data_IF_891626930720
#
_entry.id   IF_891626930720
#
_cell.length_a   1.000
_cell.length_b   1.000
_cell.length_c   1.000
_cell.angle_alpha   90.00
_cell.angle_beta   90.00
_cell.angle_gamma   90.00
#
_symmetry.space_group_name_H-M   'P 1'
#
loop_
_entity.id
_entity.type
_entity.pdbx_description
1 polymer ?
#
# COMPACT_ATOMS: atom_id res chain seq x y z
N UNK A 1 9.75 -20.04 1.77
CA UNK A 1 9.20 -20.67 0.62
C UNK A 1 9.44 -19.83 -0.61
N UNK A 2 9.15 -18.52 -0.78
CA UNK A 2 9.87 -17.78 -1.75
C UNK A 2 11.07 -17.34 -2.02
N UNK A 3 12.21 -17.87 -1.69
CA UNK A 3 13.66 -17.80 -2.11
C UNK A 3 13.95 -19.52 -2.62
N UNK A 4 13.08 -20.19 -2.14
CA UNK A 4 13.20 -21.87 -2.74
C UNK A 4 12.68 -21.78 -4.45
N UNK A 5 11.39 -21.27 -4.23
CA UNK A 5 10.90 -21.15 -5.67
C UNK A 5 11.40 -19.85 -6.73
N UNK A 6 12.08 -18.92 -6.19
CA UNK A 6 13.02 -17.96 -7.31
C UNK A 6 14.44 -18.84 -7.31
N UNK A 7 14.76 -19.51 -6.81
CA UNK A 7 16.33 -20.83 -7.23
C UNK A 7 15.45 -21.65 -8.06
N UNK A 8 14.38 -22.51 -7.84
CA UNK A 8 13.53 -23.32 -8.64
C UNK A 8 13.82 -22.42 -10.12
N UNK A 9 13.16 -21.33 -10.23
CA UNK A 9 12.72 -21.02 -11.27
C UNK A 9 13.55 -20.28 -12.07
N UNK A 10 14.86 -20.18 -11.04
CA UNK A 10 16.13 -19.66 -11.97
C UNK A 10 17.21 -20.81 -12.09
N UNK A 11 16.57 -22.01 -12.33
CA UNK A 11 16.92 -23.31 -12.68
C UNK A 11 18.43 -24.14 -11.43
N UNK A 12 18.28 -23.07 -10.46
CA UNK A 12 19.44 -23.66 -9.05
C UNK A 12 18.70 -24.62 -7.95
N UNK A 13 17.23 -24.95 -8.44
CA UNK A 13 16.46 -26.31 -7.91
C UNK A 13 15.97 -25.54 -6.14
N UNK A 14 16.08 -26.62 -4.96
CA UNK A 14 15.46 -25.88 -4.01
C UNK A 14 16.39 -26.05 -2.71
N UNK A 15 17.79 -26.42 -3.07
CA UNK A 15 18.62 -26.26 -2.09
C UNK A 15 19.14 -24.97 -1.64
N UNK A 16 18.61 -23.75 -1.40
CA UNK A 16 19.56 -22.69 -1.39
C UNK A 16 20.76 -22.22 -2.06
N UNK A 17 21.29 -23.17 -3.00
CA UNK A 17 22.41 -22.85 -3.90
C UNK A 17 22.68 -21.15 -4.16
N UNK A 18 23.18 -20.80 -3.22
CA UNK A 18 23.21 -19.11 -4.02
C UNK A 18 24.28 -19.12 -4.40
N UNK A 19 25.14 -20.20 -4.86
CA UNK A 19 26.48 -19.73 -5.79
C UNK A 19 25.78 -20.63 -7.29
N UNK A 20 24.99 -21.29 -7.37
CA UNK A 20 23.90 -21.21 -8.57
C UNK A 20 23.57 -19.86 -9.00
N UNK A 21 22.72 -19.36 -8.12
CA UNK A 21 22.12 -18.15 -8.21
C UNK A 21 23.08 -16.75 -8.69
N UNK A 22 24.26 -16.61 -8.28
CA UNK A 22 25.23 -16.06 -8.56
C UNK A 22 25.93 -16.20 -9.80
N UNK A 23 25.70 -17.45 -10.43
CA UNK A 23 26.24 -17.43 -11.83
C UNK A 23 25.19 -17.59 -12.78
N UNK A 24 23.88 -17.51 -12.40
CA UNK A 24 22.38 -17.64 -13.25
C UNK A 24 22.72 -16.79 -14.21
N UNK A 25 22.02 -17.06 -15.59
CA UNK A 25 21.55 -15.73 -16.38
C UNK A 25 20.22 -15.38 -16.44
N UNK A 26 19.84 -16.22 -15.53
CA UNK A 26 18.20 -16.47 -15.63
C UNK A 26 17.21 -15.93 -14.61
N UNK A 27 17.92 -14.79 -13.77
CA UNK A 27 17.74 -14.32 -12.84
C UNK A 27 16.24 -12.93 -12.56
N UNK A 28 16.17 -12.91 -14.18
CA UNK A 28 15.17 -11.89 -14.49
C UNK A 28 13.92 -12.71 -14.92
N UNK A 29 14.07 -13.56 -15.88
CA UNK A 29 12.91 -14.39 -16.23
C UNK A 29 12.52 -14.98 -14.68
N UNK A 30 13.26 -15.66 -13.82
CA UNK A 30 12.72 -16.07 -12.33
C UNK A 30 12.21 -14.94 -11.47
N UNK A 31 12.64 -13.65 -11.71
CA UNK A 31 12.08 -12.94 -10.81
C UNK A 31 10.58 -12.49 -11.35
N UNK A 32 10.43 -12.20 -12.96
CA UNK A 32 8.91 -12.26 -13.73
C UNK A 32 8.37 -13.39 -13.23
N UNK A 33 8.37 -14.72 -13.46
CA UNK A 33 7.97 -15.86 -13.07
C UNK A 33 7.38 -16.01 -11.83
N UNK A 34 8.36 -15.48 -10.44
CA UNK A 34 7.67 -15.66 -9.75
C UNK A 34 6.57 -14.38 -9.15
N UNK A 35 6.86 -13.23 -9.64
CA UNK A 35 6.22 -11.99 -9.66
C UNK A 35 4.58 -12.00 -10.12
N UNK A 36 4.73 -13.01 -11.43
CA UNK A 36 3.02 -13.43 -11.90
C UNK A 36 2.86 -14.18 -11.34
N UNK A 37 3.17 -14.74 -10.46
CA UNK A 37 2.91 -15.76 -9.42
C UNK A 37 1.97 -15.29 -8.44
N UNK A 38 2.28 -14.41 -7.85
CA UNK A 38 1.96 -13.75 -6.46
C UNK A 38 0.95 -12.25 -6.66
N UNK A 39 1.56 -11.47 -8.26
CA UNK A 39 0.78 -10.75 -7.84
C UNK A 39 -0.94 -9.93 -8.30
N UNK A 40 -1.34 -11.04 -8.25
CA UNK A 40 -3.02 -11.51 -8.45
C UNK A 40 -3.05 -11.30 -6.92
N UNK A 41 -2.42 -12.04 -5.87
CA UNK A 41 -2.59 -11.96 -4.67
C UNK A 41 -2.31 -10.86 -3.53
N UNK A 42 -2.29 -9.02 -4.24
CA UNK A 42 -2.08 -8.29 -3.81
C UNK A 42 -0.59 -8.22 -3.01
N UNK A 43 -0.25 -9.76 -2.81
CA UNK A 43 1.22 -9.97 -1.87
C UNK A 43 2.35 -9.55 -3.00
N UNK A 44 3.95 -8.70 -2.28
CA UNK A 44 4.51 -8.62 -3.16
C UNK A 44 6.01 -9.77 -2.78
N UNK A 45 6.43 -10.53 -3.72
CA UNK A 45 7.52 -11.46 -3.12
C UNK A 45 8.65 -11.53 -2.59
N UNK A 46 9.18 -10.13 -2.92
CA UNK A 46 10.40 -10.11 -2.07
C UNK A 46 10.44 -8.46 -1.90
N UNK A 47 10.90 -8.18 -0.77
CA UNK A 47 11.06 -6.89 0.08
C UNK A 47 11.72 -6.72 1.27
N UNK A 48 11.89 -5.75 1.79
CA UNK A 48 12.26 -5.65 2.80
C UNK A 48 11.87 -6.31 4.18
N UNK A 49 13.05 -7.21 4.81
CA UNK A 49 12.38 -8.23 5.92
C UNK A 49 13.87 -7.89 7.44
N UNK A 50 12.69 -8.41 8.31
CA UNK A 50 13.55 -8.22 9.33
C UNK A 50 14.29 -8.82 9.65
N UNK A 51 15.57 -8.50 9.39
CA UNK A 51 16.92 -9.21 9.27
C UNK A 51 18.12 -9.28 10.74
N UNK A 52 17.70 -8.39 11.80
CA UNK A 52 17.91 -8.24 13.17
C UNK A 52 19.52 -7.47 12.92
N UNK A 53 19.93 -7.24 11.59
CA UNK A 53 21.32 -6.40 11.26
C UNK A 53 20.58 -4.36 11.05
N UNK A 54 19.90 -4.50 10.11
CA UNK A 54 19.49 -3.31 9.65
C UNK A 54 18.03 -3.03 9.71
N UNK A 55 17.16 -3.88 9.58
CA UNK A 55 15.60 -4.14 10.32
C UNK A 55 15.35 -4.45 11.49
N UNK A 56 15.10 -4.03 12.73
CA UNK A 56 15.20 -4.95 13.83
C UNK A 56 13.65 -5.40 14.08
N UNK A 57 12.81 -4.61 13.58
CA UNK A 57 11.40 -4.94 13.81
C UNK A 57 10.65 -4.16 12.81
N UNK A 58 9.60 -4.73 12.52
CA UNK A 58 8.15 -4.33 11.20
C UNK A 58 8.32 -2.67 11.75
N UNK A 59 7.76 -1.74 10.66
CA UNK A 59 7.96 -0.50 10.92
C UNK A 59 6.93 0.17 11.63
N UNK A 60 5.68 -0.59 11.62
CA UNK A 60 4.61 0.07 12.35
C UNK A 60 5.06 -0.09 13.76
N UNK A 61 5.80 -1.18 14.23
CA UNK A 61 6.09 -0.77 15.62
C UNK A 61 7.18 -0.69 15.84
N UNK A 62 7.87 -0.21 15.06
CA UNK A 62 8.92 1.16 15.19
C UNK A 62 8.65 2.42 15.50
N UNK A 63 7.53 2.68 14.56
CA UNK A 63 6.86 4.06 14.75
C UNK A 63 6.23 4.16 16.17
N UNK A 64 5.07 3.20 16.73
CA UNK A 64 4.23 3.06 17.67
C UNK A 64 5.31 2.54 19.24
N UNK A 65 6.54 2.79 18.85
CA UNK A 65 7.97 2.54 20.15
C UNK A 65 8.46 3.82 20.44
N UNK A 66 8.09 4.39 19.19
CA UNK A 66 9.01 5.65 19.18
C UNK A 66 10.67 5.55 18.54
N UNK A 67 10.82 4.39 17.86
CA UNK A 67 12.15 3.82 17.64
C UNK A 67 12.35 4.10 15.56
N UNK A 68 12.26 5.50 15.72
CA UNK A 68 12.38 6.14 14.15
C UNK A 68 13.15 7.73 14.37
N UNK A 69 13.64 7.85 13.44
CA UNK A 69 14.39 9.40 12.88
C UNK A 69 13.95 10.35 13.82
N UNK A 70 14.15 11.25 14.10
CA UNK A 70 13.65 12.18 14.83
C UNK A 70 13.41 13.49 14.07
N UNK A 71 14.65 13.95 13.36
CA UNK A 71 14.96 15.27 12.86
C UNK A 71 14.26 14.79 11.08
N UNK A 72 13.53 14.85 11.30
CA UNK A 72 12.64 15.42 10.09
C UNK A 72 11.64 16.96 10.24
N UNK A 73 12.51 18.07 9.56
CA UNK A 73 11.78 19.02 9.59
C UNK A 73 10.69 19.42 8.89
N UNK A 74 10.41 18.35 7.95
CA UNK A 74 9.14 18.61 7.20
C UNK A 74 8.82 17.10 6.14
N UNK A 75 7.66 16.99 6.16
CA UNK A 75 6.75 15.82 5.22
C UNK A 75 5.69 15.76 4.86
N UNK A 76 5.60 15.35 3.62
CA UNK A 76 4.18 15.33 2.78
C UNK A 76 4.06 13.84 2.69
N UNK A 77 3.32 13.44 3.34
CA UNK A 77 2.77 12.49 3.40
C UNK A 77 1.03 12.17 2.62
N UNK A 78 1.34 11.18 1.79
CA UNK A 78 0.26 11.03 0.45
C UNK A 78 0.00 9.57 0.41
N UNK A 79 -0.99 9.13 -0.09
CA UNK A 79 -1.83 8.37 -0.71
C UNK A 79 -2.52 8.84 -1.62
N UNK A 80 -3.05 7.70 -3.06
CA UNK A 80 -4.10 8.37 -3.61
C UNK A 80 -5.66 7.24 -3.38
N UNK A 81 -6.41 7.94 -3.88
CA UNK A 81 -8.06 7.51 -3.56
C UNK A 81 -8.22 6.03 -3.66
N UNK A 82 -7.75 4.78 -4.71
CA UNK A 82 -7.87 4.07 -5.04
C UNK A 82 -6.78 2.96 -5.27
N UNK A 83 -6.02 2.78 -4.37
CA UNK A 83 -4.83 1.87 -3.73
C UNK A 83 -5.02 0.71 -4.22
N UNK A 84 -6.09 0.21 -4.11
CA UNK A 84 -6.01 -1.11 -4.53
C UNK A 84 -6.72 -2.04 -5.91
N UNK A 85 -6.75 -0.79 -6.82
CA UNK A 85 -7.20 -0.98 -7.83
C UNK A 85 -6.53 -2.08 -8.94
N UNK A 86 -5.39 -1.88 -8.68
CA UNK A 86 -4.41 -2.94 -9.05
C UNK A 86 -4.13 -4.05 -8.04
N UNK A 87 -5.17 -4.33 -7.19
CA UNK A 87 -4.08 -5.21 -6.14
C UNK A 87 -5.03 -5.83 -5.40
N UNK A 88 -6.69 -5.57 -5.44
CA UNK A 88 -7.47 -6.66 -5.28
C UNK A 88 -7.57 -7.68 -5.90
N UNK A 89 -7.65 -8.78 -5.37
CA UNK A 89 -8.14 -10.35 -6.10
C UNK A 89 -8.57 -10.31 -6.89
N UNK A 90 -8.65 -10.62 -7.98
CA UNK A 90 -10.19 -11.35 -8.50
C UNK A 90 -10.60 -12.80 -8.19
N UNK A 91 -12.24 -12.69 -7.84
CA UNK A 91 -12.96 -13.94 -7.76
C UNK A 91 -12.85 -14.15 -5.78
N UNK A 92 -12.93 -12.73 -5.37
CA UNK A 92 -13.06 -13.31 -3.93
C UNK A 92 -14.35 -12.68 -3.69
N UNK A 93 -15.27 -13.46 -3.70
CA UNK A 93 -16.82 -13.20 -3.64
C UNK A 93 -17.73 -14.07 -2.62
N UNK A 94 -17.20 -14.49 -1.72
CA UNK A 94 -17.67 -15.30 -0.70
C UNK A 94 -16.71 -14.91 0.30
N UNK A 95 -17.24 -15.88 1.89
CA UNK A 95 -16.76 -16.11 2.70
C UNK A 95 -15.54 -16.96 3.15
N UNK A 96 -15.92 -17.92 2.36
CA UNK A 96 -14.69 -18.84 2.26
C UNK A 96 -13.34 -18.50 1.44
N UNK A 97 -13.72 -17.61 0.24
CA UNK A 97 -12.76 -17.16 -0.37
C UNK A 97 -12.04 -15.90 0.27
N UNK A 98 -12.66 -15.41 0.92
CA UNK A 98 -11.94 -14.81 2.12
C UNK A 98 -11.22 -15.11 3.09
N UNK A 99 -11.64 -15.94 3.54
CA UNK A 99 -10.93 -16.85 4.93
C UNK A 99 -9.81 -17.48 3.82
N UNK A 100 -9.68 -18.01 2.73
CA UNK A 100 -8.86 -18.67 2.13
C UNK A 100 -7.94 -17.21 1.64
N UNK A 101 -8.24 -16.46 1.26
CA UNK A 101 -7.31 -15.30 1.09
C UNK A 101 -6.47 -15.23 2.27
N UNK A 102 -7.12 -14.91 3.36
CA UNK A 102 -6.58 -14.77 5.11
C UNK A 102 -5.03 -15.37 5.08
N UNK A 103 -5.51 -16.90 5.01
CA UNK A 103 -4.90 -18.02 5.01
C UNK A 103 -3.69 -18.00 4.29
N UNK A 104 -3.73 -17.42 2.70
CA UNK A 104 -2.49 -17.15 2.13
C UNK A 104 -2.00 -15.92 2.38
N UNK A 105 -2.43 -14.95 2.78
CA UNK A 105 -2.15 -13.79 3.41
C UNK A 105 -1.08 -13.95 4.64
N UNK A 106 -1.54 -14.70 5.87
CA UNK A 106 -0.94 -15.11 7.25
C UNK A 106 -0.94 -16.24 7.33
N UNK A 107 0.41 -17.32 6.48
CA UNK A 107 0.28 -18.10 6.87
C UNK A 107 0.53 -19.54 7.93
N UNK A 108 -0.06 -20.49 8.29
CA UNK A 108 0.52 -21.22 9.16
C UNK A 108 -0.59 -20.99 10.28
N UNK A 109 -0.48 -22.52 11.39
CA UNK A 109 -1.68 -22.33 12.20
C UNK A 109 -1.55 -21.40 13.47
N UNK A 110 -0.35 -20.99 14.31
CA UNK A 110 -0.21 -20.46 15.02
C UNK A 110 -1.18 -18.51 14.39
N UNK A 111 -0.96 -18.40 13.76
CA UNK A 111 -1.49 -16.95 13.05
C UNK A 111 -3.10 -17.06 13.05
N UNK A 112 -3.71 -18.21 13.06
CA UNK A 112 -5.46 -18.34 12.96
C UNK A 112 -5.99 -17.36 13.88
N UNK A 113 -5.62 -17.31 14.77
CA UNK A 113 -6.43 -16.01 15.79
C UNK A 113 -6.56 -14.81 15.25
N UNK A 114 -5.43 -14.57 14.61
CA UNK A 114 -4.67 -12.89 13.98
C UNK A 114 -5.75 -12.95 12.69
N UNK A 115 -6.04 -14.02 11.86
CA UNK A 115 -6.89 -14.14 10.85
C UNK A 115 -8.00 -13.86 11.58
N UNK A 116 -8.50 -14.81 12.32
CA UNK A 116 -10.11 -14.18 13.28
C UNK A 116 -10.29 -13.21 13.61
N UNK A 117 -9.50 -11.99 13.99
CA UNK A 117 -9.55 -10.60 14.34
C UNK A 117 -10.02 -9.84 12.94
N UNK A 118 -8.93 -10.36 11.67
CA UNK A 118 -9.15 -9.61 10.79
C UNK A 118 -10.47 -10.07 10.12
N UNK A 119 -11.04 -11.27 9.98
CA UNK A 119 -12.32 -11.19 9.75
C UNK A 119 -13.98 -10.91 10.66
N UNK A 120 -13.11 -10.62 11.90
CA UNK A 120 -14.30 -9.92 12.50
C UNK A 120 -14.13 -8.28 12.29
N UNK A 121 -13.23 -7.71 12.27
CA UNK A 121 -12.96 -6.22 11.92
C UNK A 121 -13.65 -5.67 11.15
N UNK A 122 -13.49 -6.85 10.06
CA UNK A 122 -13.67 -6.39 8.82
C UNK A 122 -15.09 -7.77 8.28
N UNK A 123 -16.01 -7.44 9.22
CA UNK A 123 -17.14 -8.19 8.82
C UNK A 123 -17.47 -7.91 7.87
N UNK A 124 -17.46 -8.67 6.29
CA UNK A 124 -17.96 -8.66 5.12
C UNK A 124 -19.89 -8.32 4.74
N UNK A 125 -20.35 -9.35 5.68
CA UNK A 125 -21.72 -8.99 5.78
C UNK A 125 -22.36 -7.89 6.39
N UNK A 126 -21.84 -7.32 8.02
CA UNK A 126 -22.29 -6.46 8.23
C UNK A 126 -21.80 -4.96 7.63
N UNK A 127 -20.71 -4.98 7.21
CA UNK A 127 -20.14 -3.97 7.31
C UNK A 127 -20.13 -3.43 5.55
N UNK A 128 -20.37 -4.66 4.54
CA UNK A 128 -20.53 -4.42 3.25
C UNK A 128 -21.66 -5.03 2.38
N UNK A 129 -22.32 -5.27 3.67
CA UNK A 129 -23.79 -6.12 2.90
C UNK A 129 -23.22 -7.33 2.10
N UNK A 130 -22.56 -8.08 2.66
CA UNK A 130 -22.28 -9.38 1.75
C UNK A 130 -21.22 -9.45 0.43
N UNK A 131 -20.98 -7.82 0.10
CA UNK A 131 -19.98 -7.35 -0.68
C UNK A 131 -18.28 -8.00 -0.75
N UNK A 132 -18.11 -9.12 -0.26
CA UNK A 132 -16.50 -9.55 -0.47
C UNK A 132 -15.64 -8.88 -1.09
N UNK A 133 -16.11 -8.65 -2.36
CA UNK A 133 -14.73 -7.42 -3.30
C UNK A 133 -14.33 -6.06 -2.39
N UNK A 134 -15.32 -5.61 -2.02
CA UNK A 134 -15.22 -4.54 -1.41
C UNK A 134 -14.55 -4.54 0.11
N UNK A 135 -15.20 -5.35 0.53
CA UNK A 135 -14.42 -5.50 2.12
C UNK A 135 -13.04 -6.13 2.06
N UNK A 136 -12.46 -7.00 0.96
CA UNK A 136 -11.33 -7.82 0.46
C UNK A 136 -10.37 -6.23 0.01
N UNK A 137 -10.80 -5.46 -0.81
CA UNK A 137 -10.33 -3.91 -1.29
C UNK A 137 -9.77 -3.24 -0.21
N UNK A 138 -11.21 -2.72 0.92
CA UNK A 138 -10.71 -2.43 1.57
C UNK A 138 -9.50 -3.23 2.79
N UNK A 139 -10.06 -4.25 3.63
CA UNK A 139 -8.80 -4.76 4.29
C UNK A 139 -7.22 -4.65 3.42
N UNK A 140 -7.11 -5.14 1.80
CA UNK A 140 -6.01 -4.78 1.68
C UNK A 140 -5.37 -3.19 1.56
N UNK A 141 -6.28 -2.07 1.18
CA UNK A 141 -6.09 -1.14 1.29
C UNK A 141 -5.52 -0.35 2.97
N UNK A 142 -6.01 -0.81 3.49
CA UNK A 142 -5.56 -0.45 5.12
C UNK A 142 -4.62 -1.33 5.72
N UNK A 143 -4.32 -2.23 5.23
CA UNK A 143 -2.86 -3.36 5.85
C UNK A 143 -1.84 -2.93 4.88
N UNK A 144 -1.86 -2.73 3.76
CA UNK A 144 -0.76 -2.33 2.66
C UNK A 144 -0.68 -1.01 2.92
N UNK A 145 -1.11 0.46 2.96
CA UNK A 145 -1.32 1.49 2.02
C UNK A 145 -1.67 2.29 3.15
N UNK A 146 -3.04 2.30 3.41
CA UNK A 146 -3.17 3.89 4.45
C UNK A 146 -3.11 3.85 5.62
N UNK A 147 -3.24 2.53 6.49
CA UNK A 147 -2.15 2.70 7.78
C UNK A 147 -0.75 2.73 7.78
N UNK A 148 -0.35 2.69 6.64
CA UNK A 148 1.26 2.41 6.96
C UNK A 148 1.40 4.73 6.67
N UNK A 149 0.54 4.98 5.85
CA UNK A 149 0.40 6.55 5.94
C UNK A 149 0.16 7.27 7.19
N UNK A 150 -0.96 6.55 8.05
CA UNK A 150 -1.33 6.94 9.49
C UNK A 150 -0.21 6.77 10.16
N UNK A 151 0.22 5.39 10.40
CA UNK A 151 1.57 5.57 11.25
C UNK A 151 2.95 6.27 11.01
N UNK A 152 2.88 7.16 9.71
CA UNK A 152 4.17 7.95 9.21
C UNK A 152 3.26 9.21 10.42
N UNK A 153 2.21 9.60 10.00
CA UNK A 153 1.65 10.93 10.29
C UNK A 153 1.98 11.04 11.79
N UNK A 154 1.20 9.86 12.50
CA UNK A 154 1.33 9.56 14.00
C UNK A 154 2.75 9.67 14.66
N UNK A 155 3.75 9.33 13.73
CA UNK A 155 5.02 9.27 14.23
C UNK A 155 5.80 10.84 14.08
N UNK A 156 5.27 11.72 13.21
CA UNK A 156 5.64 12.96 12.87
C UNK A 156 4.68 14.02 12.92
N UNK A 157 3.81 14.06 13.99
CA UNK A 157 2.22 14.61 13.92
C UNK A 157 2.26 16.27 13.74
N UNK A 158 3.55 17.11 14.02
CA UNK A 158 3.86 18.43 13.99
C UNK A 158 4.38 19.10 12.76
N UNK A 159 4.63 17.67 11.80
CA UNK A 159 5.88 17.81 10.87
C UNK A 159 5.13 17.74 9.51
N UNK A 160 3.93 16.77 9.80
CA UNK A 160 3.58 16.11 8.70
C UNK A 160 2.01 16.90 8.20
N UNK A 161 2.23 16.87 6.29
CA UNK A 161 1.21 17.65 6.04
C UNK A 161 0.65 16.29 4.83
N UNK A 162 -0.64 16.08 5.21
CA UNK A 162 -1.17 14.94 4.33
C UNK A 162 -1.98 15.35 3.33
N UNK A 163 -1.66 14.40 2.31
CA UNK A 163 -2.18 14.67 0.98
C UNK A 163 -3.17 13.51 0.48
N UNK A 164 -4.17 13.89 -0.02
CA UNK A 164 -4.65 12.44 -0.60
C UNK A 164 -4.88 12.55 -2.12
N UNK A 165 -4.32 12.01 -2.97
CA UNK A 165 -4.47 12.20 -4.57
C UNK A 165 -6.14 11.74 -4.94
N UNK A 166 -6.61 12.36 -5.40
CA UNK A 166 -8.03 11.83 -6.44
C UNK A 166 -8.35 12.08 -7.77
N UNK A 167 -7.32 12.55 -8.40
CA UNK A 167 -7.47 13.33 -10.05
C UNK A 167 -7.94 11.97 -10.94
N UNK A 168 -8.30 11.80 -11.78
CA UNK A 168 -9.63 13.37 -11.78
C UNK A 168 -10.79 12.78 -11.06
N UNK A 169 -11.05 11.46 -10.55
CA UNK A 169 -12.19 11.09 -10.07
C UNK A 169 -11.39 10.05 -8.57
N UNK A 170 -12.07 9.93 -7.22
CA UNK A 170 -11.40 8.71 -6.92
C UNK A 170 -11.38 7.42 -7.52
N UNK A 171 -12.46 7.10 -8.27
CA UNK A 171 -12.47 5.48 -9.07
C UNK A 171 -11.22 5.36 -9.91
N UNK A 172 -10.54 6.41 -10.37
CA UNK A 172 -9.67 6.40 -11.51
C UNK A 172 -8.27 6.99 -10.91
N UNK A 173 -7.84 7.29 -9.46
CA UNK A 173 -6.87 7.17 -9.23
C UNK A 173 -6.46 6.02 -8.17
N UNK A 174 -5.90 5.26 -9.08
CA UNK A 174 -4.93 4.73 -8.98
C UNK A 174 -3.67 4.29 -8.61
N UNK A 175 -3.01 3.16 -7.78
CA UNK A 175 -1.85 3.21 -7.02
C UNK A 175 -0.83 4.07 -8.41
N UNK A 176 0.21 4.98 -7.93
CA UNK A 176 1.02 5.15 -8.67
C UNK A 176 0.55 6.73 -9.81
N UNK A 177 -0.29 6.61 -10.00
CA UNK A 177 -1.07 7.74 -10.89
C UNK A 177 -0.51 9.28 -10.54
N UNK A 178 -0.56 9.25 -8.94
CA UNK A 178 0.05 10.38 -8.51
C UNK A 178 1.37 10.99 -9.44
N UNK A 179 2.19 9.64 -9.51
CA UNK A 179 4.03 10.05 -10.19
C UNK A 179 3.49 10.81 -11.38
N UNK A 180 2.11 10.32 -11.98
CA UNK A 180 1.90 10.63 -13.57
C UNK A 180 1.87 12.49 -13.29
N UNK A 181 1.10 12.44 -12.32
CA UNK A 181 1.13 14.43 -11.88
C UNK A 181 2.15 15.14 -11.82
N UNK A 182 3.64 14.30 -11.12
CA UNK A 182 4.32 14.77 -10.59
C UNK A 182 5.29 14.58 -11.83
N UNK A 183 5.80 13.64 -12.68
CA UNK A 183 6.38 14.04 -13.80
C UNK A 183 6.19 13.80 -15.25
N UNK A 184 4.92 14.74 -15.76
CA UNK A 184 4.46 14.47 -16.89
C UNK A 184 4.54 15.78 -17.50
N UNK A 185 4.89 16.19 -18.48
CA UNK A 185 4.85 17.76 -18.71
C UNK A 185 4.07 18.09 -20.25
N UNK A 186 3.32 16.86 -20.73
CA UNK A 186 3.15 16.98 -22.35
C UNK A 186 2.01 15.82 -22.10
N UNK A 187 0.90 16.09 -22.84
CA UNK A 187 -0.61 14.73 -23.15
C UNK A 187 0.53 13.53 -23.52
N UNK A 188 0.97 13.46 -24.46
CA UNK A 188 1.59 12.47 -25.17
C UNK A 188 2.39 11.39 -23.48
N UNK A 189 3.38 12.32 -22.79
CA UNK A 189 3.75 11.57 -22.08
C UNK A 189 3.16 10.93 -20.95
N UNK A 190 1.60 11.96 -20.47
CA UNK A 190 0.44 11.13 -19.96
C UNK A 190 -0.21 10.10 -20.06
N UNK A 191 -0.20 9.87 -21.69
CA UNK A 191 -0.93 8.92 -22.15
C UNK A 191 -0.26 7.93 -22.45
N UNK A 192 1.24 7.90 -22.70
CA UNK A 192 2.07 6.61 -22.65
C UNK A 192 2.05 6.03 -20.94
N UNK A 193 2.15 6.60 -20.07
CA UNK A 193 2.46 6.35 -18.83
C UNK A 193 1.12 5.58 -18.07
N UNK A 194 -0.20 6.41 -18.34
CA UNK A 194 -1.84 6.44 -17.98
C UNK A 194 -1.99 4.65 -18.49
N UNK A 195 -1.68 4.71 -19.52
CA UNK A 195 -2.13 3.51 -20.96
C UNK A 195 -1.55 1.93 -20.11
N UNK A 196 -0.39 2.03 -19.50
CA UNK A 196 -0.15 0.69 -18.74
C UNK A 196 -1.64 0.45 -17.77
N UNK A 197 -2.05 1.23 -17.28
CA UNK A 197 -3.07 0.72 -16.42
C UNK A 197 -4.41 1.69 -16.36
N UNK A 198 -4.71 2.09 -17.38
CA UNK A 198 -5.88 2.45 -17.98
C UNK A 198 -6.24 2.60 -19.21
N UNK A 199 -7.03 1.57 -19.60
CA UNK A 199 -7.34 1.62 -21.20
C UNK A 199 -8.04 2.31 -22.23
N UNK A 200 -8.02 2.85 -23.53
CA UNK A 200 -7.83 3.98 -23.95
C UNK A 200 -10.36 3.76 -24.15
N UNK A 201 -10.62 4.66 -24.03
CA UNK A 201 -9.72 6.32 -24.15
C UNK A 201 -9.82 6.94 -22.61
N UNK A 202 -9.83 6.28 -21.47
CA UNK A 202 -9.84 6.41 -19.92
C UNK A 202 -8.02 7.48 -20.00
N UNK A 203 -7.39 6.67 -20.32
CA UNK A 203 -6.09 7.15 -20.30
C UNK A 203 -5.83 8.70 -21.32
N UNK A 204 -6.07 8.75 -22.63
CA UNK A 204 -6.09 9.85 -22.84
C UNK A 204 -7.26 11.21 -22.24
N UNK A 205 -8.47 11.00 -21.78
CA UNK A 205 -9.66 11.75 -21.23
C UNK A 205 -8.38 12.58 -20.26
N UNK A 206 -8.23 11.19 -18.73
CA UNK A 206 -7.23 11.85 -17.88
C UNK A 206 -5.94 12.50 -18.24
N UNK A 207 -5.18 12.15 -19.05
CA UNK A 207 -4.12 12.93 -19.62
C UNK A 207 -4.48 14.45 -19.93
N UNK A 208 -5.65 14.34 -20.67
CA UNK A 208 -5.76 15.80 -21.53
C UNK A 208 -6.58 16.34 -20.24
N UNK A 209 -6.72 15.78 -19.22
CA UNK A 209 -7.78 16.53 -18.08
C UNK A 209 -6.36 17.12 -17.24
N UNK A 210 -5.32 16.14 -17.14
CA UNK A 210 -4.27 16.91 -16.11
C UNK A 210 -3.68 17.71 -17.09
N UNK A 211 -3.23 17.68 -18.03
CA UNK A 211 -1.92 18.71 -18.82
C UNK A 211 -3.14 19.52 -19.05
N UNK A 212 -4.05 20.23 -19.32
CA UNK A 212 -4.78 21.23 -20.05
C UNK A 212 -5.32 22.04 -19.15
N UNK A 213 -6.05 21.32 -17.80
CA UNK A 213 -6.10 22.18 -16.44
C UNK A 213 -5.20 22.92 -15.98
N UNK A 214 -4.25 22.69 -15.72
CA UNK A 214 -2.96 23.36 -15.34
C UNK A 214 -2.55 22.30 -14.10
N UNK A 215 -3.25 21.13 -13.54
CA UNK A 215 -3.18 20.29 -12.57
C UNK A 215 -1.90 19.87 -12.46
N UNK A 216 -1.05 19.43 -13.64
CA UNK A 216 0.55 18.59 -13.48
C UNK A 216 1.41 19.65 -12.80
N UNK A 217 1.60 20.75 -13.72
CA UNK A 217 2.13 22.08 -13.19
C UNK A 217 2.01 22.85 -11.79
N UNK A 218 0.53 23.01 -11.58
CA UNK A 218 -0.11 22.80 -10.18
C UNK A 218 0.53 22.08 -9.25
N UNK A 219 0.56 20.65 -9.06
CA UNK A 219 0.87 19.50 -8.58
C UNK A 219 2.48 19.91 -8.44
N UNK A 220 3.15 19.58 -9.25
CA UNK A 220 4.61 19.89 -9.04
C UNK A 220 4.79 21.13 -8.09
N UNK A 221 4.65 22.20 -9.17
CA UNK A 221 5.13 23.48 -8.13
C UNK A 221 4.57 23.36 -6.34
N UNK A 222 3.27 23.24 -6.18
CA UNK A 222 2.61 22.26 -4.91
C UNK A 222 4.11 21.80 -4.25
N UNK A 223 5.30 20.78 -4.91
CA UNK A 223 6.11 20.06 -3.98
C UNK A 223 7.03 21.02 -3.79
N UNK A 224 7.39 21.56 -5.11
CA UNK A 224 8.33 22.36 -5.24
C UNK A 224 8.40 23.48 -4.14
N UNK A 225 7.43 23.89 -3.60
CA UNK A 225 6.93 24.99 -2.50
C UNK A 225 6.65 24.63 -1.23
N UNK A 226 6.10 23.46 -0.77
CA UNK A 226 5.95 22.74 0.51
C UNK A 226 5.06 23.57 1.37
N UNK A 227 3.80 22.82 2.03
CA UNK A 227 2.96 23.76 2.99
C UNK A 227 3.08 23.86 4.07
N UNK A 228 1.96 24.39 4.78
CA UNK A 228 1.91 25.01 6.06
C UNK A 228 0.23 24.56 7.01
N UNK A 229 0.08 23.05 6.98
CA UNK A 229 -1.31 22.89 7.74
C UNK A 229 -1.18 21.53 8.77
N UNK A 230 -2.35 21.49 9.62
CA UNK A 230 -2.50 20.14 10.62
C UNK A 230 -3.28 19.38 10.25
N UNK A 231 -3.00 18.04 11.06
CA UNK A 231 -3.91 16.81 10.44
C UNK A 231 -4.45 16.27 12.07
N UNK A 232 -4.84 16.79 13.53
CA UNK A 232 -4.43 16.23 14.14
C UNK A 232 -6.03 15.20 14.61
N UNK A 233 -7.29 15.33 13.53
CA UNK A 233 -8.38 15.06 13.76
C UNK A 233 -8.18 13.11 13.78
N UNK A 234 -9.58 12.61 14.17
CA UNK A 234 -9.80 11.26 14.03
C UNK A 234 -10.19 10.67 12.52
N UNK A 235 -10.96 11.45 11.80
CA UNK A 235 -10.71 11.56 10.15
C UNK A 235 -9.16 12.74 10.58
N UNK A 236 -8.24 12.26 9.35
CA UNK A 236 -7.81 13.30 8.82
C UNK A 236 -8.36 14.93 8.38
N UNK A 237 -8.72 15.81 9.14
CA UNK A 237 -8.88 16.90 8.66
C UNK A 237 -8.12 17.62 8.09
N UNK A 238 -8.13 18.69 6.90
CA UNK A 238 -7.49 19.70 6.28
C UNK A 238 -6.43 18.88 5.57
N UNK A 239 -6.66 17.51 4.89
CA UNK A 239 -6.31 16.71 3.92
C UNK A 239 -6.24 17.78 2.55
N UNK A 240 -5.63 18.00 2.31
CA UNK A 240 -5.13 18.86 0.65
C UNK A 240 -5.63 17.40 -0.02
N UNK A 241 -6.83 17.27 -0.83
CA UNK A 241 -7.30 16.47 -2.56
C UNK A 241 -6.96 17.36 -3.18
N UNK A 242 -6.67 16.30 -4.20
CA UNK A 242 -6.04 17.28 -5.34
C UNK A 242 -7.14 16.38 -6.48
N UNK A 243 -7.94 16.79 -7.11
CA UNK A 243 -9.15 16.07 -7.73
C UNK A 243 -9.34 17.23 -9.28
N UNK A 244 -10.17 17.07 -10.04
CA UNK A 244 -10.35 17.43 -11.22
C UNK A 244 -11.22 19.12 -10.75
N UNK A 245 -11.10 19.99 -11.53
CA UNK A 245 -11.41 21.20 -11.35
C UNK A 245 -12.82 21.30 -12.56
N UNK A 246 -13.71 21.37 -11.75
CA UNK A 246 -15.07 21.01 -12.20
C UNK A 246 -16.04 21.12 -11.58
N UNK A 247 -16.30 23.08 -11.99
CA UNK A 247 -17.45 23.90 -10.56
C UNK A 247 -16.82 23.56 -9.59
N UNK A 248 -15.33 23.49 -9.07
CA UNK A 248 -14.86 23.28 -7.42
C UNK A 248 -12.84 23.44 -8.17
N UNK A 249 -12.62 23.57 -6.99
CA UNK A 249 -11.00 24.05 -7.05
C UNK A 249 -10.22 22.46 -7.37
N UNK A 250 -9.12 22.35 -7.53
CA UNK A 250 -8.51 21.32 -7.94
C UNK A 250 -7.82 20.77 -7.25
N UNK A 251 -7.18 21.73 -5.72
CA UNK A 251 -6.50 21.58 -4.55
C UNK A 251 -7.52 22.12 -3.59
N UNK A 252 -8.28 21.37 -2.75
CA UNK A 252 -8.94 21.85 -1.72
C UNK A 252 -8.55 21.06 -0.37
N UNK A 253 -9.20 21.81 0.66
CA UNK A 253 -8.77 20.85 2.16
C UNK A 253 -10.13 20.28 2.79
N UNK A 254 -9.97 18.77 2.80
CA UNK A 254 -10.92 17.86 2.55
C UNK A 254 -10.63 17.18 3.73
N UNK A 255 -11.31 16.30 4.77
CA UNK A 255 -11.54 14.95 5.65
C UNK A 255 -10.72 13.96 4.30
N UNK A 256 -10.22 13.12 5.37
CA UNK A 256 -9.87 11.96 4.53
C UNK A 256 -10.26 10.76 5.68
N UNK A 257 -11.19 9.70 5.26
CA UNK A 257 -11.96 8.70 5.70
C UNK A 257 -11.11 7.58 5.49
N UNK A 258 -10.00 7.12 4.50
CA UNK A 258 -9.34 6.05 4.14
C UNK A 258 -8.08 5.77 5.53
N UNK A 259 -7.71 7.13 5.95
CA UNK A 259 -6.74 6.92 6.82
C UNK A 259 -7.07 7.24 8.52
N UNK A 260 -8.49 6.28 8.59
CA UNK A 260 -9.32 6.31 10.02
C UNK A 260 -8.46 6.01 11.05
N UNK A 261 -8.06 6.62 12.22
CA UNK A 261 -7.25 6.14 13.24
C UNK A 261 -7.44 5.24 14.21
N UNK A 262 -9.22 4.79 14.38
CA UNK A 262 -9.14 4.04 14.85
C UNK A 262 -8.93 2.19 14.01
N UNK A 263 -9.25 2.48 12.53
CA UNK A 263 -8.89 1.30 12.12
C UNK A 263 -7.74 0.69 11.99
N UNK A 264 -6.47 2.10 11.65
CA UNK A 264 -5.13 1.76 12.50
C UNK A 264 -4.26 0.98 13.60
N UNK A 265 -5.04 1.73 14.40
CA UNK A 265 -4.64 1.16 15.71
C UNK A 265 -5.53 -0.36 15.59
N UNK A 266 -6.51 -0.79 15.42
CA UNK A 266 -6.28 -2.34 15.43
C UNK A 266 -5.18 -2.72 14.43
N UNK A 267 -4.69 -2.54 13.12
CA UNK A 267 -3.32 -2.94 12.43
C UNK A 267 -2.18 -2.86 13.36
N UNK A 268 -2.09 -1.82 14.09
CA UNK A 268 -1.10 -1.69 15.02
C UNK A 268 -1.37 -2.37 16.34
N UNK A 269 -2.36 -2.63 16.37
CA UNK A 269 -1.80 -3.24 17.97
C UNK A 269 -2.09 -4.90 17.82
N UNK A 270 -2.47 -5.51 16.21
CA UNK A 270 -2.11 -6.77 16.10
C UNK A 270 -0.92 -6.98 15.20
N UNK A 271 -0.19 -6.28 14.88
CA UNK A 271 1.30 -6.20 14.68
C UNK A 271 1.78 -6.77 16.41
N UNK A 272 1.57 -5.58 17.39
CA UNK A 272 2.14 -5.66 18.81
C UNK A 272 1.69 -7.12 19.06
N UNK A 273 0.28 -8.16 18.76
CA UNK A 273 0.16 -9.12 19.47
C UNK A 273 1.23 -10.18 18.56
N UNK A 274 1.24 -9.76 17.30
CA UNK A 274 1.72 -11.10 16.22
C UNK A 274 3.48 -11.01 16.86
N UNK A 275 4.34 -9.99 17.09
CA UNK A 275 5.25 -9.73 18.01
C UNK A 275 5.78 -10.38 19.08
N UNK A 276 4.98 -9.64 19.86
CA UNK A 276 5.00 -10.67 21.52
C UNK A 276 4.90 -12.09 21.64
N UNK A 277 3.95 -12.58 20.79
CA UNK A 277 3.46 -14.04 20.35
C UNK A 277 4.65 -15.00 20.03
N UNK A 278 5.63 -13.90 19.21
CA UNK A 278 6.76 -14.58 18.54
C UNK A 278 7.66 -14.45 19.70
N UNK A 279 8.15 -13.55 20.27
CA UNK A 279 9.05 -13.28 21.52
C UNK A 279 9.08 -14.81 22.31
N UNK A 280 7.67 -15.39 22.85
CA UNK A 280 7.72 -16.75 23.11
C UNK A 280 8.09 -17.82 22.55
N UNK A 281 8.53 -18.08 21.17
CA UNK A 281 8.85 -18.69 20.61
C UNK A 281 10.52 -18.83 19.77
N UNK A 282 11.34 -18.40 20.15
CA UNK A 282 12.73 -17.94 19.21
C UNK A 282 12.99 -19.55 18.65
N UNK A 283 12.26 -20.76 17.81
CA UNK A 283 12.67 -21.52 17.64
C UNK A 283 12.63 -21.84 15.71
N UNK A 284 11.74 -20.61 15.44
CA UNK A 284 11.68 -21.18 13.86
C UNK A 284 11.81 -19.41 13.19
N UNK A 285 12.84 -19.49 12.16
CA UNK A 285 13.14 -18.12 11.29
C UNK A 285 12.45 -18.10 10.16
N UNK A 286 11.42 -18.93 9.77
CA UNK A 286 10.72 -18.89 8.37
C UNK A 286 9.25 -18.02 8.17
N UNK A 287 8.96 -17.24 9.44
CA UNK A 287 7.81 -16.38 9.34
C UNK A 287 8.26 -14.75 9.62
N UNK A 288 8.41 -14.27 8.48
CA UNK A 288 8.79 -12.59 8.35
C UNK A 288 7.82 -12.31 7.09
N UNK A 289 6.53 -12.10 7.43
CA UNK A 289 5.84 -11.47 6.21
C UNK A 289 5.38 -9.25 6.60
N UNK A 290 6.10 -8.76 5.70
CA UNK A 290 5.35 -7.49 5.85
C UNK A 290 3.92 -7.65 6.18
N UNK A 291 3.47 -6.85 7.20
CA UNK A 291 1.97 -6.37 7.40
C UNK A 291 1.71 -4.88 5.98
#
# INVERSE_FOLDING_TARGET
MIYKNFSDLAGCGQNFDIDCLRASKNLSDANQALFDSVQKTGLFPVGPAVDDGWIKTIPTISFATGQFWKQIDSAIISHVSNETASFTPEGITSEGAFNDFLGLFLPGNKLRSVRKQISQQYNCTVLFGGDYTACIATTIRDASFTCNTRDLYSAYPTVSYMMRYSFPLERFAYHATDLVALFSNSIDQAVQLLGKKLPAPLDKMYANSLINTGVAAAYQTYFAALALFDGSGDLLTDVLTVQIPSGQEAFVLTSDDQNGKERCAFWTKLAEDIMSSEVILVQDPAMYFEL
#
